data_IF_751177245836
#
_entry.id   IF_751177245836
#
_cell.length_a   1.000
_cell.length_b   1.000
_cell.length_c   1.000
_cell.angle_alpha   90.00
_cell.angle_beta   90.00
_cell.angle_gamma   90.00
#
_symmetry.space_group_name_H-M   'P 1'
#
loop_
_entity.id
_entity.type
_entity.pdbx_description
1 polymer ?
#
# COMPACT_ATOMS: atom_id res chain seq x y z
N UNK A 1 -4.10 7.75 12.49
CA UNK A 1 -3.19 7.91 12.63
C UNK A 1 -3.04 6.27 12.00
N UNK A 2 -2.10 6.42 11.14
CA UNK A 2 -1.64 5.62 10.15
C UNK A 2 0.04 4.91 10.85
N UNK A 3 0.48 3.94 11.01
CA UNK A 3 1.90 3.47 11.44
C UNK A 3 2.39 2.27 10.54
N UNK A 4 3.39 3.17 10.48
CA UNK A 4 4.79 2.65 9.20
C UNK A 4 6.05 2.07 10.19
N UNK A 5 6.48 0.84 10.46
CA UNK A 5 7.13 0.19 11.14
C UNK A 5 8.71 -0.89 10.08
N UNK A 6 9.63 -0.37 10.07
CA UNK A 6 10.92 -0.88 9.26
C UNK A 6 10.51 -1.72 7.79
N UNK A 7 10.13 -0.43 7.35
CA UNK A 7 9.43 -0.45 6.14
C UNK A 7 9.97 0.74 5.14
N UNK A 8 10.43 0.20 3.97
CA UNK A 8 10.71 1.47 2.82
C UNK A 8 9.41 2.31 2.19
N UNK A 9 9.18 3.33 1.60
CA UNK A 9 8.14 3.94 0.91
C UNK A 9 9.04 4.64 -0.20
N UNK A 10 8.86 4.17 -1.56
CA UNK A 10 9.36 4.88 -2.80
C UNK A 10 8.60 6.22 -2.62
N UNK A 11 7.48 6.00 -2.40
CA UNK A 11 6.51 7.52 -2.44
C UNK A 11 5.96 7.77 -3.96
N UNK A 12 5.96 8.61 -4.54
CA UNK A 12 4.89 9.27 -5.73
C UNK A 12 5.59 9.85 -6.56
N UNK A 13 5.65 10.03 -7.83
CA UNK A 13 6.00 10.73 -8.98
C UNK A 13 5.70 12.29 -9.15
N UNK A 14 4.45 11.98 -8.51
CA UNK A 14 3.51 13.48 -8.63
C UNK A 14 2.42 13.70 -7.67
N UNK A 15 1.95 14.77 -7.48
CA UNK A 15 0.42 14.38 -5.82
C UNK A 15 -0.38 15.00 -6.79
N UNK A 16 -1.71 14.30 -6.30
CA UNK A 16 -3.06 14.74 -7.20
C UNK A 16 -3.00 15.81 -6.71
N UNK A 17 -4.09 16.78 -7.62
CA UNK A 17 -4.45 17.88 -7.49
C UNK A 17 -6.15 17.82 -6.47
N UNK A 18 -6.68 18.71 -6.19
CA UNK A 18 -8.15 18.77 -5.38
C UNK A 18 -8.85 17.61 -6.33
N UNK A 19 -8.96 18.18 -7.83
CA UNK A 19 -10.35 17.46 -8.46
C UNK A 19 -9.90 16.52 -9.10
N UNK A 20 -8.68 15.67 -8.89
CA UNK A 20 -7.55 14.40 -9.13
C UNK A 20 -7.97 13.60 -7.79
N UNK A 21 -8.71 14.00 -6.58
CA UNK A 21 -8.50 13.42 -5.48
C UNK A 21 -10.48 13.07 -5.30
N UNK A 22 -11.05 14.45 -5.98
CA UNK A 22 -12.41 14.12 -5.68
C UNK A 22 -12.94 13.58 -6.78
N UNK A 23 -12.94 13.29 -7.90
CA UNK A 23 -12.50 12.21 -8.86
C UNK A 23 -12.36 10.59 -8.59
N UNK A 24 -11.18 10.23 -7.78
CA UNK A 24 -10.72 9.06 -7.34
C UNK A 24 -11.97 8.58 -6.03
N UNK A 25 -12.07 9.89 -5.38
CA UNK A 25 -13.05 9.43 -4.56
C UNK A 25 -14.48 8.81 -4.94
N UNK A 26 -15.31 9.61 -6.16
CA UNK A 26 -16.32 9.41 -6.37
C UNK A 26 -16.01 8.02 -7.51
N UNK A 27 -14.80 7.67 -7.94
CA UNK A 27 -14.79 5.97 -8.61
C UNK A 27 -15.15 4.93 -7.75
N UNK A 28 -14.15 5.09 -6.12
CA UNK A 28 -14.36 4.51 -5.21
C UNK A 28 -12.87 3.98 -5.47
N UNK A 29 -11.72 4.75 -5.77
CA UNK A 29 -10.57 4.14 -5.96
C UNK A 29 -9.68 5.20 -4.55
N UNK A 30 -9.05 4.55 -3.53
CA UNK A 30 -7.74 5.32 -2.68
C UNK A 30 -6.96 6.19 -3.45
N UNK A 31 -7.00 7.47 -2.33
CA UNK A 31 -5.84 8.10 -3.09
C UNK A 31 -4.86 7.77 -3.27
N UNK A 32 -3.73 8.58 -3.87
CA UNK A 32 -2.60 8.07 -4.28
C UNK A 32 -1.81 7.76 -2.61
N UNK A 33 -1.07 7.11 -2.35
CA UNK A 33 -0.31 7.10 -1.20
C UNK A 33 -0.94 5.76 -0.33
N UNK A 34 -0.93 6.68 1.29
CA UNK A 34 -0.93 5.54 2.32
C UNK A 34 -2.27 6.19 3.03
N UNK A 35 -3.32 5.05 2.73
CA UNK A 35 -4.93 5.75 3.56
C UNK A 35 -4.66 5.57 5.08
N UNK A 36 -5.83 5.66 5.15
CA UNK A 36 -6.04 6.10 7.30
C UNK A 36 -6.09 5.13 8.09
N UNK A 37 -5.05 4.82 9.15
CA UNK A 37 -5.39 3.63 10.38
C UNK A 37 -4.83 2.43 9.26
N UNK A 38 -3.63 2.79 8.87
CA UNK A 38 -3.12 1.65 8.14
C UNK A 38 -1.93 1.13 9.48
N UNK A 39 -1.59 -0.48 8.83
CA UNK A 39 -0.53 -0.64 9.67
C UNK A 39 0.55 -1.32 8.92
N UNK A 40 1.58 -0.66 8.14
CA UNK A 40 2.55 -1.19 7.39
C UNK A 40 3.69 -1.62 8.33
N UNK A 41 4.12 -3.02 8.32
CA UNK A 41 5.64 -3.45 9.10
C UNK A 41 6.23 -4.35 8.10
N UNK A 42 7.53 -4.42 7.77
CA UNK A 42 8.60 -5.33 6.97
C UNK A 42 8.25 -4.88 5.48
N UNK A 43 7.77 -4.30 4.86
CA UNK A 43 7.51 -3.95 4.01
C UNK A 43 8.28 -2.91 2.63
N UNK A 44 8.05 -3.02 1.44
CA UNK A 44 8.00 -2.06 0.70
C UNK A 44 7.13 -1.42 -0.21
N UNK A 45 7.00 -0.15 -0.32
CA UNK A 45 5.64 0.42 -0.87
C UNK A 45 6.04 0.80 -1.92
N UNK A 46 6.29 0.19 -3.48
CA UNK A 46 6.86 0.57 -4.64
C UNK A 46 5.69 2.00 -5.60
N UNK A 47 6.57 2.82 -6.14
CA UNK A 47 5.89 4.03 -6.58
C UNK A 47 4.41 4.15 -6.67
N UNK A 48 3.66 5.48 -6.47
CA UNK A 48 2.57 5.63 -7.18
C UNK A 48 1.33 4.66 -6.74
N UNK A 49 1.52 3.57 -5.39
CA UNK A 49 0.61 2.39 -5.48
C UNK A 49 -0.63 3.60 -4.28
N UNK A 50 -1.60 2.74 -4.34
CA UNK A 50 -3.03 3.43 -4.01
C UNK A 50 -3.78 2.39 -2.55
N UNK A 51 -3.24 2.82 -1.48
CA UNK A 51 -3.50 1.77 -0.30
C UNK A 51 -4.68 2.46 0.31
N UNK A 52 -5.61 1.94 0.34
CA UNK A 52 -7.01 1.40 1.36
C UNK A 52 -7.14 2.64 2.53
N UNK A 53 -8.12 2.59 3.00
CA UNK A 53 -8.20 2.77 4.79
C UNK A 53 -7.42 1.01 5.06
N UNK A 54 -7.86 1.00 6.65
CA UNK A 54 -7.86 0.23 7.53
C UNK A 54 -6.80 -1.42 7.23
N UNK A 55 -6.12 -1.21 5.91
CA UNK A 55 -4.89 -1.92 5.50
C UNK A 55 -4.17 -2.63 6.52
N UNK A 56 -3.60 -3.39 6.29
CA UNK A 56 -2.51 -4.09 7.37
C UNK A 56 -1.82 -5.01 6.32
N UNK A 57 -0.74 -4.44 6.65
CA UNK A 57 0.75 -5.36 5.71
C UNK A 57 1.56 -5.73 6.58
N UNK A 58 1.25 -6.90 7.35
CA UNK A 58 2.39 -7.27 8.46
C UNK A 58 3.33 -8.23 7.80
N UNK A 59 4.84 -7.57 6.93
CA UNK A 59 5.49 -8.47 6.77
C UNK A 59 6.25 -9.04 7.66
N UNK A 60 6.83 -10.39 8.02
CA UNK A 60 7.93 -10.83 8.36
C UNK A 60 8.19 -12.51 8.30
N UNK A 61 9.23 -13.46 8.84
CA UNK A 61 9.14 -15.10 8.62
C UNK A 61 7.87 -15.49 9.03
N UNK A 62 6.62 -15.24 9.48
CA UNK A 62 6.12 -16.22 9.03
C UNK A 62 5.21 -16.45 7.57
N UNK A 63 5.62 -15.51 6.68
CA UNK A 63 5.11 -15.03 5.63
C UNK A 63 6.09 -15.77 4.38
N UNK A 64 5.68 -17.16 3.93
CA UNK A 64 6.20 -17.38 2.67
C UNK A 64 6.31 -16.82 1.43
N UNK A 65 6.99 -17.04 0.55
CA UNK A 65 7.44 -16.37 -0.46
C UNK A 65 6.49 -16.65 -1.40
N UNK A 66 5.79 -15.55 -1.97
CA UNK A 66 4.33 -15.87 -2.81
C UNK A 66 4.59 -15.08 -4.03
N UNK A 67 4.45 -14.50 -4.91
CA UNK A 67 4.20 -13.59 -5.75
C UNK A 67 2.51 -13.69 -6.48
N UNK A 68 2.24 -12.64 -6.04
CA UNK A 68 0.65 -11.57 -6.16
C UNK A 68 0.18 -11.23 -7.44
N UNK A 69 -0.31 -11.12 -7.98
CA UNK A 69 -1.02 -9.89 -8.79
C UNK A 69 -0.39 -7.90 -8.36
N UNK A 70 -0.64 -8.19 -7.03
CA UNK A 70 -0.43 -6.52 -6.18
C UNK A 70 0.78 -6.41 -5.51
N UNK A 71 1.28 -7.59 -5.00
CA UNK A 71 2.41 -7.30 -3.72
C UNK A 71 3.39 -9.04 -4.04
N UNK A 72 4.43 -8.56 -3.44
CA UNK A 72 5.04 -10.43 -3.57
C UNK A 72 5.87 -10.19 -2.56
N UNK A 73 5.95 -11.46 -1.88
CA UNK A 73 6.62 -11.95 -0.42
C UNK A 73 7.97 -12.25 -0.78
N UNK A 74 8.88 -12.12 -0.61
CA UNK A 74 10.47 -12.33 -0.41
C UNK A 74 10.96 -12.46 0.98
N UNK A 75 11.58 -13.33 1.72
CA UNK A 75 12.32 -13.80 2.34
C UNK A 75 11.70 -13.03 4.10
N UNK A 76 9.91 -12.69 3.69
CA UNK A 76 9.59 -12.17 5.00
C UNK A 76 9.23 -10.81 4.47
N UNK A 77 9.94 -10.25 3.80
CA UNK A 77 9.47 -9.18 3.10
C UNK A 77 8.29 -8.48 1.71
N UNK A 78 7.36 -8.15 2.50
CA UNK A 78 6.10 -7.70 1.62
C UNK A 78 6.37 -6.70 0.61
N UNK A 79 6.54 -6.78 -0.56
CA UNK A 79 6.43 -6.10 -1.87
C UNK A 79 5.60 -5.15 -2.68
N UNK A 80 5.11 -4.23 -2.22
CA UNK A 80 3.48 -3.59 -3.39
C UNK A 80 4.07 -3.41 -4.45
N UNK A 81 3.85 -3.69 -5.71
CA UNK A 81 4.27 -3.37 -6.92
C UNK A 81 3.56 -1.80 -7.38
N UNK A 82 4.19 -1.67 -8.10
CA UNK A 82 4.17 -0.31 -8.98
C UNK A 82 2.68 0.10 -9.16
N UNK A 83 1.96 1.29 -8.76
CA UNK A 83 0.82 1.23 -9.38
C UNK A 83 -0.34 0.39 -8.77
N UNK A 84 0.10 -0.59 -8.33
CA UNK A 84 -0.98 -1.21 -7.38
C UNK A 84 -1.78 -0.95 -6.17
N UNK A 85 -3.09 -0.72 -6.53
CA UNK A 85 -4.09 -0.79 -5.57
C UNK A 85 -4.80 -1.33 -4.57
N UNK A 86 -4.31 -1.32 -3.43
CA UNK A 86 -4.89 -1.79 -2.17
C UNK A 86 -6.23 -1.66 -1.95
N UNK A 87 -7.24 -2.34 -1.76
CA UNK A 87 -8.29 -2.43 -1.19
C UNK A 87 -8.68 -2.13 0.11
N UNK A 88 -9.97 -1.19 0.31
CA UNK A 88 -9.84 -0.76 1.93
C UNK A 88 -9.98 -2.15 3.03
N UNK A 89 -9.48 -2.26 4.01
CA UNK A 89 -9.59 -3.28 4.87
C UNK A 89 -8.78 -4.72 4.33
N UNK A 90 -8.04 -4.69 3.74
CA UNK A 90 -7.09 -5.54 3.10
C UNK A 90 -6.15 -6.07 3.91
N UNK A 91 -5.78 -7.37 4.49
CA UNK A 91 -4.74 -7.73 5.07
C UNK A 91 -3.58 -8.78 4.34
N UNK A 92 -2.35 -8.64 4.72
CA UNK A 92 -1.57 -9.71 4.56
C UNK A 92 -0.69 -9.55 6.41
#
# INVERSE_FOLDING_TARGET
GTTIVSSYIMGTDYYETIEDMAYSQEKGLPKLGIGERCYIRNAIIDKNCRIGNDVRINGGPHLESADHSLYTVKDGVVVVKKGAIIPNGFVI
#
